data_IF_403836849363
#
_entry.id   IF_403836849363
#
_cell.length_a   1.000
_cell.length_b   1.000
_cell.length_c   1.000
_cell.angle_alpha   90.00
_cell.angle_beta   90.00
_cell.angle_gamma   90.00
#
_symmetry.space_group_name_H-M   'P 1'
#
loop_
_entity.id
_entity.type
_entity.pdbx_description
1 polymer ?
#
# COMPACT_ATOMS: atom_id res chain seq x y z
N UNK A 1 31.42 23.49 -5.93
CA UNK A 1 31.37 22.49 -7.17
C UNK A 1 29.63 21.96 -7.10
N UNK A 2 29.47 20.76 -5.72
CA UNK A 2 28.40 19.99 -5.52
C UNK A 2 27.03 20.89 -5.53
N UNK A 3 27.11 21.97 -5.15
CA UNK A 3 26.14 22.87 -5.23
C UNK A 3 25.51 23.04 -6.48
N UNK A 4 26.72 23.99 -7.28
CA UNK A 4 26.30 24.37 -8.21
C UNK A 4 25.73 23.33 -9.84
N UNK A 5 26.30 21.89 -9.31
CA UNK A 5 25.23 20.91 -10.32
C UNK A 5 24.41 20.72 -9.35
N UNK A 6 23.92 20.63 -8.04
CA UNK A 6 22.40 20.38 -8.09
C UNK A 6 21.70 21.44 -8.50
N UNK A 7 22.00 22.91 -8.19
CA UNK A 7 20.94 23.97 -8.40
C UNK A 7 20.79 24.38 -10.39
N UNK A 8 21.95 23.68 -10.80
CA UNK A 8 21.88 23.28 -12.47
C UNK A 8 21.02 22.49 -12.90
N UNK A 9 20.75 20.72 -12.16
CA UNK A 9 19.67 20.16 -12.17
C UNK A 9 18.75 20.32 -11.69
N UNK A 10 18.38 21.35 -10.38
CA UNK A 10 17.25 21.91 -10.15
C UNK A 10 16.53 22.71 -11.02
N UNK A 11 17.47 23.81 -11.60
CA UNK A 11 16.54 24.49 -12.73
C UNK A 11 16.55 23.90 -14.35
N UNK A 12 16.92 22.48 -14.67
CA UNK A 12 16.45 21.82 -15.72
C UNK A 12 15.32 21.34 -15.04
N UNK A 13 14.57 20.68 -14.14
CA UNK A 13 13.56 19.95 -13.60
C UNK A 13 12.92 21.30 -13.61
N UNK A 14 13.03 22.28 -13.12
CA UNK A 14 11.64 23.06 -12.97
C UNK A 14 11.75 23.41 -14.34
N UNK A 15 12.18 23.37 -15.57
CA UNK A 15 11.80 23.72 -16.79
C UNK A 15 11.24 22.76 -17.25
N UNK A 16 11.23 21.54 -17.07
CA UNK A 16 10.90 19.83 -17.72
C UNK A 16 9.32 20.05 -17.78
N UNK A 17 8.51 20.64 -18.66
CA UNK A 17 6.99 20.30 -19.09
C UNK A 17 6.77 19.36 -18.47
N UNK A 18 7.03 18.14 -18.94
CA UNK A 18 6.93 16.67 -18.76
C UNK A 18 6.39 16.38 -17.45
N UNK A 19 7.96 16.52 -16.32
CA UNK A 19 7.85 16.37 -14.54
C UNK A 19 6.84 17.14 -14.01
N UNK A 20 6.18 18.62 -14.86
CA UNK A 20 5.39 19.44 -14.37
C UNK A 20 4.41 18.58 -14.51
N UNK A 21 3.89 17.95 -15.87
CA UNK A 21 2.78 17.48 -15.87
C UNK A 21 2.46 16.11 -15.10
N UNK A 22 3.51 14.99 -15.13
CA UNK A 22 3.05 13.90 -14.22
C UNK A 22 3.08 14.81 -12.54
N UNK A 23 3.72 15.68 -12.11
CA UNK A 23 3.30 16.05 -11.06
C UNK A 23 1.85 16.59 -10.93
N UNK A 24 1.53 17.61 -11.78
CA UNK A 24 0.16 17.99 -11.78
C UNK A 24 -1.00 16.57 -12.15
N UNK A 25 -0.70 15.75 -12.31
CA UNK A 25 -1.18 14.09 -12.60
C UNK A 25 -1.33 13.95 -11.20
N UNK A 26 -0.60 13.89 -10.58
CA UNK A 26 -0.25 13.32 -9.05
C UNK A 26 -1.09 14.38 -8.35
N UNK A 27 -0.91 15.45 -8.30
CA UNK A 27 -1.76 16.27 -7.47
C UNK A 27 -3.19 16.18 -7.80
N UNK A 28 -3.70 16.01 -9.26
CA UNK A 28 -4.90 15.74 -9.43
C UNK A 28 -5.62 14.41 -9.28
N UNK A 29 -4.78 13.67 -8.91
CA UNK A 29 -5.14 11.89 -8.64
C UNK A 29 -5.94 12.00 -7.64
N UNK A 30 -5.19 12.77 -6.41
CA UNK A 30 -6.28 13.28 -5.12
C UNK A 30 -7.85 13.33 -5.52
N UNK A 31 -7.77 14.57 -5.41
CA UNK A 31 -9.76 15.11 -6.09
C UNK A 31 -10.29 14.21 -6.62
N UNK A 32 -9.55 13.76 -7.81
CA UNK A 32 -10.37 12.64 -9.00
C UNK A 32 -10.59 11.65 -8.24
N UNK A 33 -9.79 10.77 -7.84
CA UNK A 33 -9.78 9.54 -6.97
C UNK A 33 -11.02 9.74 -6.25
N UNK A 34 -11.14 10.72 -5.09
CA UNK A 34 -12.24 11.20 -4.28
C UNK A 34 -13.76 11.19 -4.98
N UNK A 35 -14.15 11.98 -6.06
CA UNK A 35 -15.28 11.88 -6.72
C UNK A 35 -15.17 10.31 -7.04
N UNK A 36 -14.35 9.62 -7.78
CA UNK A 36 -14.85 8.04 -7.72
C UNK A 36 -15.50 7.21 -6.33
N UNK A 37 -14.33 7.39 -5.44
CA UNK A 37 -14.16 6.79 -4.25
C UNK A 37 -15.75 7.01 -3.32
N UNK A 38 -16.15 8.45 -3.65
CA UNK A 38 -17.71 8.81 -2.97
C UNK A 38 -18.76 8.44 -3.87
N UNK A 39 -19.05 7.67 -4.81
CA UNK A 39 -19.39 7.02 -5.81
C UNK A 39 -19.75 5.82 -5.66
N UNK A 40 -18.62 5.20 -4.97
CA UNK A 40 -18.10 3.97 -4.60
C UNK A 40 -19.25 3.73 -3.70
N UNK A 41 -20.29 2.18 -3.69
CA UNK A 41 -21.21 1.64 -2.59
C UNK A 41 -20.37 1.11 -1.10
N UNK A 42 -19.54 2.18 -0.47
CA UNK A 42 -19.09 1.33 0.40
C UNK A 42 -20.20 1.61 1.68
N UNK A 43 -20.17 0.37 2.15
CA UNK A 43 -20.99 0.45 3.33
C UNK A 43 -20.81 1.16 4.44
N UNK A 44 -21.47 1.87 5.07
CA UNK A 44 -20.96 2.52 6.62
C UNK A 44 -21.03 1.44 7.66
N UNK A 45 -20.23 1.68 8.86
CA UNK A 45 -20.87 0.32 9.66
C UNK A 45 -21.93 0.49 10.47
N UNK A 46 -22.67 1.26 9.94
CA UNK A 46 -24.03 0.94 10.60
C UNK A 46 -24.91 0.31 9.40
N UNK A 47 -24.56 0.65 7.99
CA UNK A 47 -24.98 -0.76 7.20
C UNK A 47 -24.65 -2.13 7.22
N UNK A 48 -23.04 -2.15 7.61
CA UNK A 48 -22.68 -3.79 7.93
C UNK A 48 -23.21 -4.27 8.84
N UNK A 49 -23.43 -3.65 10.51
CA UNK A 49 -24.49 -4.39 11.03
C UNK A 49 -25.45 -4.08 11.38
N UNK A 50 -26.20 -3.65 10.14
CA UNK A 50 -27.89 -3.96 9.97
C UNK A 50 -27.80 -5.28 9.08
N UNK A 51 -27.03 -5.45 8.10
CA UNK A 51 -27.07 -6.75 7.31
C UNK A 51 -26.53 -7.49 8.52
N UNK A 52 -25.95 -7.74 8.95
CA UNK A 52 -25.15 -8.61 10.15
C UNK A 52 -26.54 -9.25 11.09
N UNK A 53 -27.23 -8.70 11.27
CA UNK A 53 -28.25 -8.53 12.14
C UNK A 53 -30.01 -8.95 11.14
N UNK A 54 -29.56 -9.09 9.94
CA UNK A 54 -30.78 -9.61 9.49
C UNK A 54 -30.02 -11.00 8.75
N UNK A 55 -29.05 -11.30 8.93
CA UNK A 55 -28.05 -12.59 8.51
C UNK A 55 -28.69 -13.49 9.60
N UNK A 56 -28.66 -13.35 10.91
CA UNK A 56 -29.14 -13.72 12.03
C UNK A 56 -31.07 -14.48 11.39
N UNK A 57 -31.77 -13.86 11.34
CA UNK A 57 -33.27 -14.19 11.08
C UNK A 57 -33.19 -15.53 10.42
N UNK A 58 -31.94 -15.56 9.11
CA UNK A 58 -32.02 -16.80 7.78
C UNK A 58 -31.14 -17.67 8.78
N UNK A 59 -30.18 -17.62 9.38
CA UNK A 59 -29.50 -18.18 10.69
C UNK A 59 -30.47 -19.19 11.36
N UNK A 60 -31.66 -18.69 12.20
CA UNK A 60 -32.42 -19.04 13.14
C UNK A 60 -33.21 -19.79 12.03
N UNK A 61 -33.86 -19.55 11.10
CA UNK A 61 -34.34 -20.14 9.69
C UNK A 61 -34.13 -21.43 9.68
N UNK A 62 -32.99 -21.36 9.41
CA UNK A 62 -32.04 -22.41 8.37
C UNK A 62 -31.74 -23.54 9.89
N UNK A 63 -31.51 -23.32 10.97
CA UNK A 63 -31.17 -23.91 12.20
C UNK A 63 -32.23 -25.30 12.49
N UNK A 64 -31.77 -26.38 12.29
CA UNK A 64 -32.41 -27.78 12.43
C UNK A 64 -32.95 -27.65 13.85
N UNK A 65 -34.34 -28.25 13.41
CA UNK A 65 -35.09 -28.06 14.81
C UNK A 65 -35.17 -29.48 15.70
N UNK A 66 -34.21 -30.54 15.09
CA UNK A 66 -34.17 -31.68 15.53
C UNK A 66 -32.78 -31.09 16.76
N UNK A 67 -31.84 -30.80 16.15
CA UNK A 67 -30.51 -30.33 16.89
C UNK A 67 -30.57 -29.47 18.25
N UNK A 68 -32.23 -28.46 17.82
CA UNK A 68 -32.15 -27.65 19.21
C UNK A 68 -32.97 -28.28 20.06
N UNK A 69 -34.16 -29.51 19.81
CA UNK A 69 -34.11 -30.61 21.68
C UNK A 69 -33.21 -31.31 21.93
N UNK A 70 -31.71 -31.44 21.61
CA UNK A 70 -30.69 -31.81 22.05
C UNK A 70 -29.71 -30.75 22.67
N UNK A 71 -29.37 -31.20 24.19
CA UNK A 71 -28.10 -30.75 24.96
C UNK A 71 -27.60 -29.41 24.55
N UNK A 72 -26.72 -30.22 23.40
CA UNK A 72 -25.46 -29.51 22.56
C UNK A 72 -26.27 -28.37 21.86
N UNK A 73 -27.18 -29.07 20.78
CA UNK A 73 -27.72 -27.70 20.01
C UNK A 73 -28.85 -26.66 20.60
N UNK A 74 -29.19 -27.08 22.09
CA UNK A 74 -29.49 -25.83 22.39
C UNK A 74 -28.45 -24.56 22.93
N UNK A 75 -27.40 -25.28 23.72
CA UNK A 75 -26.19 -24.53 23.83
C UNK A 75 -25.74 -23.83 22.40
N UNK A 76 -25.78 -23.95 21.48
CA UNK A 76 -25.16 -23.43 19.86
C UNK A 76 -26.50 -22.47 19.95
N UNK A 77 -28.01 -22.59 20.00
CA UNK A 77 -28.98 -21.79 19.82
C UNK A 77 -29.04 -20.99 20.85
N UNK A 78 -28.40 -20.97 22.30
CA UNK A 78 -28.63 -19.87 23.26
C UNK A 78 -27.29 -19.18 23.01
N UNK A 79 -26.16 -19.53 22.48
CA UNK A 79 -24.95 -18.69 21.70
C UNK A 79 -25.74 -17.63 20.75
N UNK A 80 -25.94 -18.22 19.84
CA UNK A 80 -26.29 -17.35 18.51
C UNK A 80 -27.05 -16.43 18.79
N UNK A 81 -28.32 -16.66 19.58
CA UNK A 81 -29.06 -15.64 20.74
C UNK A 81 -28.58 -14.59 21.20
N UNK A 82 -27.39 -14.70 22.04
CA UNK A 82 -26.48 -14.24 22.60
C UNK A 82 -25.38 -13.02 21.28
N UNK A 83 -25.01 -13.35 20.50
CA UNK A 83 -24.73 -12.49 19.45
C UNK A 83 -25.46 -11.98 18.75
N UNK A 84 -27.12 -12.22 18.86
CA UNK A 84 -27.93 -11.33 17.85
C UNK A 84 -28.60 -10.34 18.83
N UNK A 85 -28.46 -10.91 20.12
CA UNK A 85 -28.81 -9.82 20.85
C UNK A 85 -27.85 -8.25 20.89
N UNK A 86 -26.12 -9.18 20.60
CA UNK A 86 -25.12 -8.11 20.90
C UNK A 86 -25.15 -7.16 19.42
N UNK A 87 -25.12 -7.84 18.42
CA UNK A 87 -25.03 -6.81 17.47
C UNK A 87 -26.89 -5.94 17.62
N UNK A 88 -27.71 -6.16 18.12
CA UNK A 88 -28.33 -5.36 17.94
C UNK A 88 -28.24 -4.04 19.17
N UNK A 89 -27.34 -4.41 20.12
CA UNK A 89 -26.96 -3.35 21.26
C UNK A 89 -26.09 -2.57 20.31
N UNK A 90 -24.93 -3.14 19.51
CA UNK A 90 -23.91 -2.77 18.70
C UNK A 90 -24.37 -1.92 17.94
N UNK A 91 -25.84 -2.00 17.13
CA UNK A 91 -26.52 -0.93 16.16
C UNK A 91 -27.54 -0.21 17.07
N UNK A 92 -27.57 0.26 18.16
CA UNK A 92 -28.03 0.93 18.88
C UNK A 92 -26.78 2.36 19.18
N UNK A 93 -25.73 1.88 19.91
CA UNK A 93 -24.09 2.53 20.19
C UNK A 93 -23.96 3.19 19.24
N UNK A 94 -24.21 3.04 17.69
CA UNK A 94 -23.47 3.33 16.68
C UNK A 94 -24.31 4.52 16.76
N UNK A 95 -25.70 5.18 17.36
CA UNK A 95 -25.97 6.27 17.15
C UNK A 95 -25.48 7.58 18.26
N UNK A 96 -24.92 7.00 19.19
CA UNK A 96 -24.49 7.98 20.24
C UNK A 96 -23.22 7.83 20.45
N UNK A 97 -22.34 8.60 20.49
CA UNK A 97 -20.35 8.65 20.39
C UNK A 97 -20.13 8.52 21.62
N UNK A 98 -21.05 8.50 22.77
CA UNK A 98 -20.47 8.80 24.24
C UNK A 98 -20.86 6.92 24.79
N UNK A 99 -21.32 6.15 23.79
CA UNK A 99 -21.50 4.80 24.28
C UNK A 99 -20.79 3.64 23.20
N UNK A 100 -19.47 4.76 22.97
CA UNK A 100 -18.20 3.32 22.25
C UNK A 100 -18.06 2.52 22.67
N UNK A 101 -17.68 2.85 24.46
CA UNK A 101 -16.87 2.05 25.05
C UNK A 101 -17.95 0.64 25.14
N UNK A 102 -19.47 0.74 25.33
CA UNK A 102 -20.60 -0.38 24.99
C UNK A 102 -20.42 -1.05 24.00
N UNK A 103 -20.49 -0.52 22.43
CA UNK A 103 -19.92 -1.19 21.12
C UNK A 103 -19.01 -2.17 21.08
N UNK A 104 -17.72 -1.39 22.29
CA UNK A 104 -16.43 -2.00 21.73
C UNK A 104 -16.55 -3.60 23.10
N UNK A 105 -16.71 -3.10 23.93
CA UNK A 105 -17.32 -4.53 25.21
C UNK A 105 -18.02 -5.19 24.46
N UNK A 106 -19.70 -5.13 23.80
CA UNK A 106 -20.45 -5.92 23.62
C UNK A 106 -19.53 -6.66 21.91
N UNK A 107 -18.65 -6.10 21.25
CA UNK A 107 -18.01 -6.41 20.32
C UNK A 107 -17.20 -7.70 20.57
N UNK A 108 -16.62 -7.33 21.91
CA UNK A 108 -15.29 -8.58 22.39
C UNK A 108 -16.06 -9.47 22.71
N UNK A 109 -17.51 -9.57 23.27
CA UNK A 109 -17.98 -10.04 23.75
C UNK A 109 -18.71 -10.89 22.62
N UNK A 110 -19.03 -10.66 21.57
CA UNK A 110 -19.47 -11.01 20.06
C UNK A 110 -18.49 -12.09 19.79
N UNK A 111 -16.75 -11.15 19.74
CA UNK A 111 -16.01 -12.60 19.04
C UNK A 111 -15.47 -13.77 19.97
N UNK A 112 -15.97 -13.25 21.51
CA UNK A 112 -15.62 -14.70 22.14
C UNK A 112 -17.03 -15.77 21.58
N UNK A 113 -18.12 -15.57 21.73
CA UNK A 113 -18.85 -16.60 21.41
C UNK A 113 -18.44 -17.02 20.38
N UNK A 114 -18.11 -15.75 19.19
CA UNK A 114 -18.10 -16.70 18.02
C UNK A 114 -16.91 -18.04 17.88
N UNK A 115 -16.07 -17.63 18.92
CA UNK A 115 -14.18 -18.75 18.86
C UNK A 115 -15.21 -19.70 19.65
N UNK A 116 -16.18 -19.61 20.76
CA UNK A 116 -16.45 -20.69 21.23
C UNK A 116 -17.67 -21.84 20.44
N UNK A 117 -18.46 -20.88 19.69
CA UNK A 117 -18.87 -21.80 18.53
C UNK A 117 -17.77 -22.23 17.03
N UNK A 118 -17.19 -22.09 16.99
CA UNK A 118 -15.93 -22.67 15.97
C UNK A 118 -15.40 -23.82 17.17
N UNK A 119 -15.33 -23.85 18.45
CA UNK A 119 -14.65 -24.58 19.50
C UNK A 119 -15.46 -25.67 19.54
N UNK A 120 -16.85 -25.63 19.33
CA UNK A 120 -17.96 -26.46 19.27
C UNK A 120 -18.24 -27.26 17.70
N UNK A 121 -17.53 -26.97 16.43
CA UNK A 121 -17.39 -27.24 15.31
C UNK A 121 -18.96 -26.91 14.46
N UNK A 122 -19.66 -25.45 14.82
CA UNK A 122 -20.37 -24.95 14.34
C UNK A 122 -21.20 -26.12 13.76
N UNK A 123 -21.93 -26.54 14.50
CA UNK A 123 -23.15 -27.30 14.41
C UNK A 123 -24.22 -26.90 14.24
N UNK A 124 -25.00 -27.37 13.24
CA UNK A 124 -26.29 -26.70 12.80
C UNK A 124 -26.22 -25.31 11.87
N UNK A 125 -24.75 -24.81 11.99
CA UNK A 125 -24.27 -23.72 11.01
C UNK A 125 -24.09 -23.55 9.78
N UNK A 126 -25.06 -22.72 8.96
CA UNK A 126 -24.77 -23.40 7.26
C UNK A 126 -23.42 -23.07 7.23
N UNK A 127 -22.26 -23.13 6.22
CA UNK A 127 -21.10 -22.90 6.06
C UNK A 127 -21.08 -21.71 5.87
N UNK A 128 -22.31 -20.82 4.81
CA UNK A 128 -22.02 -19.60 4.16
C UNK A 128 -22.36 -18.35 5.37
N UNK A 129 -22.97 -19.12 6.42
CA UNK A 129 -23.13 -17.83 7.73
C UNK A 129 -21.68 -18.06 8.80
N UNK A 130 -20.91 -18.74 8.51
CA UNK A 130 -20.23 -19.12 9.76
C UNK A 130 -18.56 -18.15 9.10
N UNK A 131 -18.79 -17.01 10.50
CA UNK A 131 -18.08 -15.87 10.47
C UNK A 131 -16.34 -17.04 10.57
N UNK A 132 -15.35 -16.69 9.58
CA UNK A 132 -13.97 -17.19 9.65
C UNK A 132 -13.50 -16.82 11.17
N UNK A 133 -12.69 -17.87 11.35
CA UNK A 133 -11.49 -17.35 12.45
C UNK A 133 -10.55 -15.96 12.12
N UNK A 134 -10.31 -16.20 10.66
CA UNK A 134 -9.71 -14.78 10.42
C UNK A 134 -10.21 -13.14 10.51
N UNK A 135 -11.25 -13.54 10.04
CA UNK A 135 -12.33 -12.08 10.06
C UNK A 135 -12.67 -11.89 11.58
N UNK A 136 -13.13 -12.94 12.43
CA UNK A 136 -13.08 -12.72 14.33
C UNK A 136 -11.76 -11.87 14.63
N UNK A 137 -10.46 -12.38 14.16
CA UNK A 137 -9.09 -12.15 14.96
C UNK A 137 -8.99 -10.62 14.30
N UNK A 138 -9.46 -10.18 12.65
CA UNK A 138 -9.24 -9.07 12.88
C UNK A 138 -10.17 -8.11 13.58
N UNK A 139 -11.55 -8.18 13.31
CA UNK A 139 -12.08 -7.64 14.26
C UNK A 139 -11.69 -7.28 15.85
N UNK A 140 -11.59 -8.40 16.29
CA UNK A 140 -10.83 -7.95 18.15
C UNK A 140 -9.61 -7.28 17.63
N UNK A 141 -8.62 -7.40 16.75
CA UNK A 141 -7.66 -6.56 17.00
C UNK A 141 -8.04 -5.20 16.51
N UNK A 142 -9.41 -4.53 15.85
CA UNK A 142 -9.29 -3.07 15.98
C UNK A 142 -10.35 -2.74 17.28
N UNK A 143 -10.86 -3.83 17.74
CA UNK A 143 -12.29 -3.35 19.14
C UNK A 143 -10.87 -3.27 20.32
N UNK A 144 -9.41 -4.42 20.17
CA UNK A 144 -8.71 -4.41 21.25
C UNK A 144 -7.93 -2.41 21.40
N UNK A 145 -7.57 -2.57 19.48
CA UNK A 145 -6.91 -1.43 20.12
C UNK A 145 -7.81 -0.27 20.11
N UNK A 146 -9.17 -0.34 19.43
CA UNK A 146 -9.81 1.02 20.40
C UNK A 146 -10.30 1.37 21.71
N UNK A 147 -10.05 -0.02 22.56
CA UNK A 147 -10.05 -0.24 23.53
C UNK A 147 -9.07 0.61 24.54
N UNK A 148 -7.92 -0.10 23.77
CA UNK A 148 -6.65 0.38 24.39
C UNK A 148 -5.82 1.81 24.40
N UNK A 149 -6.47 2.36 23.06
CA UNK A 149 -6.31 3.70 22.85
C UNK A 149 -6.80 4.73 22.69
N UNK A 150 -8.51 4.40 23.38
CA UNK A 150 -9.70 5.09 23.77
C UNK A 150 -9.57 6.26 22.72
N UNK A 151 -9.89 5.61 21.63
CA UNK A 151 -10.01 6.43 20.31
C UNK A 151 -11.92 6.45 19.52
N UNK A 152 -12.25 7.09 19.28
CA UNK A 152 -14.07 7.15 19.44
C UNK A 152 -13.90 6.52 17.90
N UNK A 153 -15.29 5.83 17.93
CA UNK A 153 -15.44 4.68 16.45
C UNK A 153 -15.82 6.05 15.55
N UNK A 154 -15.48 5.90 13.95
CA UNK A 154 -15.75 6.38 13.02
C UNK A 154 -16.57 5.58 11.71
N UNK A 155 -17.49 5.61 12.12
CA UNK A 155 -18.80 5.47 11.56
C UNK A 155 -19.09 5.76 9.84
N UNK A 156 -18.00 6.71 9.57
CA UNK A 156 -18.53 7.25 8.22
C UNK A 156 -17.05 6.58 7.14
N UNK A 157 -17.17 6.07 6.73
CA UNK A 157 -16.18 5.87 5.83
C UNK A 157 -15.36 6.69 4.76
N UNK A 158 -16.16 7.89 4.09
CA UNK A 158 -15.96 8.98 3.41
C UNK A 158 -15.03 10.04 3.92
N UNK A 159 -14.25 10.09 5.35
CA UNK A 159 -13.81 11.01 6.18
C UNK A 159 -12.34 10.71 5.24
N UNK A 160 -11.72 12.18 5.83
CA UNK A 160 -10.28 12.48 5.04
C UNK A 160 -9.38 11.28 5.59
N UNK A 161 -9.58 10.58 7.18
CA UNK A 161 -8.63 9.98 7.91
C UNK A 161 -8.79 8.43 6.88
N UNK A 162 -10.32 8.20 6.72
CA UNK A 162 -10.21 6.73 5.83
C UNK A 162 -9.59 6.63 4.38
N UNK A 163 -10.29 8.31 3.81
CA UNK A 163 -9.46 8.26 2.25
C UNK A 163 -8.73 8.03 1.72
N UNK A 164 -7.77 9.02 2.89
CA UNK A 164 -6.07 9.30 2.61
C UNK A 164 -5.37 7.44 2.24
N UNK A 165 -5.31 6.73 3.46
CA UNK A 165 -4.71 5.26 2.99
C UNK A 165 -5.38 4.61 1.77
N UNK A 166 -7.22 4.48 1.66
CA UNK A 166 -7.70 4.00 0.30
C UNK A 166 -6.88 4.89 -0.76
N UNK A 167 -6.41 5.93 -0.71
CA UNK A 167 -6.04 6.68 -2.22
C UNK A 167 -4.74 5.94 -2.44
N UNK A 168 -3.66 6.24 -1.50
CA UNK A 168 -2.53 5.77 -1.30
C UNK A 168 -2.50 3.78 -1.59
N UNK A 169 -3.48 3.24 -1.39
CA UNK A 169 -3.24 2.00 -1.35
C UNK A 169 -3.83 1.65 -3.02
N UNK A 170 -4.79 2.46 -3.83
CA UNK A 170 -5.08 2.50 -4.96
C UNK A 170 -4.15 3.06 -6.07
N UNK A 171 -2.93 3.83 -5.83
CA UNK A 171 -2.00 4.54 -6.50
C UNK A 171 -0.97 3.61 -6.40
N UNK A 172 -0.86 3.03 -5.43
CA UNK A 172 0.32 1.63 -5.07
C UNK A 172 0.57 0.89 -6.24
N UNK A 173 1.80 0.04 -6.75
CA UNK A 173 1.82 -0.97 -7.82
C UNK A 173 2.28 -0.36 -8.98
N UNK A 174 1.42 -0.80 -9.89
CA UNK A 174 1.94 -0.31 -10.91
C UNK A 174 1.47 0.94 -11.71
N UNK A 175 0.73 2.00 -10.89
CA UNK A 175 0.17 3.43 -11.27
C UNK A 175 1.77 4.16 -11.30
N UNK A 176 1.58 3.66 -9.85
CA UNK A 176 2.72 4.50 -9.24
C UNK A 176 4.15 4.53 -9.72
N UNK A 177 4.33 3.23 -9.88
CA UNK A 177 6.02 2.69 -10.86
C UNK A 177 5.72 3.64 -12.18
N UNK A 178 4.75 3.36 -13.16
CA UNK A 178 4.83 4.10 -13.98
C UNK A 178 5.14 5.65 -13.66
N UNK A 179 4.64 6.41 -12.66
CA UNK A 179 4.75 7.30 -13.00
C UNK A 179 6.49 7.64 -12.41
N UNK A 180 6.51 7.08 -11.33
CA UNK A 180 8.31 7.08 -11.30
C UNK A 180 9.18 6.53 -12.33
N UNK A 181 8.91 5.59 -13.46
CA UNK A 181 9.53 5.58 -14.78
C UNK A 181 9.43 6.43 -15.50
N UNK A 182 8.65 7.40 -15.62
CA UNK A 182 8.04 8.13 -16.35
C UNK A 182 8.80 9.78 -16.26
N UNK A 183 8.76 9.75 -14.95
CA UNK A 183 10.17 11.06 -14.00
C UNK A 183 11.28 10.71 -14.66
N UNK A 184 11.67 9.09 -14.20
CA UNK A 184 13.20 8.71 -14.42
C UNK A 184 13.40 8.64 -15.63
N UNK A 185 12.32 8.30 -16.61
CA UNK A 185 12.86 8.63 -17.84
C UNK A 185 13.35 10.07 -18.76
N UNK A 186 12.98 11.49 -18.06
CA UNK A 186 13.07 12.59 -18.65
C UNK A 186 14.48 13.15 -17.82
N UNK A 187 15.03 12.33 -16.83
CA UNK A 187 16.50 12.38 -16.15
C UNK A 187 17.77 12.13 -16.82
N UNK A 188 17.47 11.07 -18.21
CA UNK A 188 18.66 11.06 -19.13
C UNK A 188 18.25 11.44 -20.67
N UNK A 189 17.11 11.70 -20.68
CA UNK A 189 16.69 12.61 -21.88
C UNK A 189 17.74 14.10 -21.93
N UNK A 190 17.69 14.29 -21.01
CA UNK A 190 18.53 16.01 -20.88
C UNK A 190 19.80 16.00 -21.19
N UNK A 191 20.32 14.37 -20.75
CA UNK A 191 22.04 14.25 -20.64
C UNK A 191 22.36 14.42 -22.15
N UNK A 192 21.22 13.32 -23.13
CA UNK A 192 21.56 12.47 -24.19
C UNK A 192 21.87 14.12 -25.24
N UNK A 193 20.58 15.45 -25.29
CA UNK A 193 20.41 16.18 -25.55
C UNK A 193 21.88 17.42 -25.59
N UNK A 194 21.77 17.35 -24.15
CA UNK A 194 23.32 18.12 -23.74
C UNK A 194 24.63 17.85 -23.65
N UNK A 195 24.87 16.50 -24.01
CA UNK A 195 25.84 16.05 -24.58
C UNK A 195 27.48 16.79 -24.31
N UNK A 196 27.75 17.56 -24.95
CA UNK A 196 28.47 19.03 -24.66
C UNK A 196 29.30 19.64 -23.65
N UNK A 197 28.17 20.14 -22.82
CA UNK A 197 27.55 20.87 -22.02
C UNK A 197 28.17 19.96 -20.46
N UNK A 198 27.66 18.65 -20.45
CA UNK A 198 28.13 17.88 -19.54
C UNK A 198 29.05 17.17 -19.61
N UNK A 199 29.97 16.84 -20.44
CA UNK A 199 31.19 16.20 -20.60
C UNK A 199 32.60 17.21 -19.97
N UNK A 200 31.69 18.82 -19.84
CA UNK A 200 33.14 19.89 -19.46
C UNK A 200 33.03 19.83 -17.59
N UNK A 201 31.94 19.01 -17.35
CA UNK A 201 31.69 19.14 -15.61
C UNK A 201 32.69 18.01 -15.11
N UNK A 202 33.15 18.88 -14.26
CA UNK A 202 34.58 17.33 -13.40
C UNK A 202 33.67 17.12 -12.21
N UNK A 203 32.80 16.47 -12.62
CA UNK A 203 32.09 15.88 -11.38
C UNK A 203 31.94 14.45 -11.43
N UNK A 204 32.14 13.46 -10.89
CA UNK A 204 32.34 12.30 -10.73
C UNK A 204 31.23 11.45 -11.55
N UNK A 205 30.54 10.65 -11.83
CA UNK A 205 30.03 9.46 -12.41
C UNK A 205 28.48 9.43 -11.44
N UNK A 206 29.40 9.01 -10.14
CA UNK A 206 28.09 8.62 -9.11
C UNK A 206 27.58 9.67 -8.39
N UNK A 207 28.67 10.84 -8.37
CA UNK A 207 28.05 12.10 -8.02
C UNK A 207 26.28 12.76 -8.39
N UNK A 208 27.28 12.45 -9.98
CA UNK A 208 25.67 12.88 -11.23
C UNK A 208 24.41 12.20 -10.63
N UNK A 209 25.25 10.56 -10.55
CA UNK A 209 23.63 9.79 -10.20
C UNK A 209 23.11 10.29 -9.38
N UNK A 210 23.68 10.15 -7.83
CA UNK A 210 23.02 10.89 -6.58
C UNK A 210 21.86 11.91 -7.15
N UNK A 211 22.56 12.91 -7.39
CA UNK A 211 22.27 14.51 -7.27
C UNK A 211 21.26 14.18 -7.88
N UNK A 212 21.22 13.78 -9.42
CA UNK A 212 19.71 13.26 -10.25
C UNK A 212 18.68 12.95 -9.59
N UNK A 213 19.03 11.75 -9.44
CA UNK A 213 17.90 10.79 -8.37
C UNK A 213 17.66 11.76 -7.05
N UNK A 214 18.01 12.17 -6.52
CA UNK A 214 17.79 12.73 -5.34
C UNK A 214 16.61 13.95 -5.81
N UNK A 215 17.14 14.98 -7.04
CA UNK A 215 16.46 15.86 -7.01
C UNK A 215 14.83 15.28 -7.56
N UNK A 216 14.69 14.40 -8.04
CA UNK A 216 13.73 13.94 -8.79
C UNK A 216 12.36 12.94 -7.89
N UNK A 217 13.56 12.14 -6.59
CA UNK A 217 12.82 12.15 -5.85
C UNK A 217 12.18 13.07 -4.76
N UNK A 218 12.87 14.11 -4.84
CA UNK A 218 12.60 15.18 -4.13
C UNK A 218 11.46 15.81 -4.62
N UNK A 219 11.32 16.09 -6.02
CA UNK A 219 10.13 16.68 -6.80
C UNK A 219 9.03 15.87 -6.56
N UNK A 220 8.85 14.33 -6.76
CA UNK A 220 8.41 13.47 -6.82
C UNK A 220 7.32 13.66 -5.29
N UNK A 221 8.11 13.79 -4.17
CA UNK A 221 7.84 13.80 -2.58
C UNK A 221 7.01 14.77 -2.44
N UNK A 222 7.20 16.07 -3.41
CA UNK A 222 6.70 17.20 -3.05
C UNK A 222 5.34 17.37 -3.31
N UNK A 223 5.43 16.75 -4.91
CA UNK A 223 3.65 16.44 -6.04
C UNK A 223 3.33 15.72 -4.71
N UNK A 224 3.53 14.59 -4.25
CA UNK A 224 2.99 13.45 -3.72
C UNK A 224 2.23 14.52 -2.23
N UNK A 225 3.10 14.99 -1.64
CA UNK A 225 3.12 15.34 -0.24
C UNK A 225 1.63 16.66 -0.36
N UNK A 226 1.95 17.30 -1.21
CA UNK A 226 0.89 18.60 -1.55
C UNK A 226 -0.37 18.15 -2.40
N UNK A 227 -0.28 17.16 -2.94
CA UNK A 227 -1.21 16.07 -3.62
C UNK A 227 -2.18 15.84 -2.45
N UNK A 228 -1.74 15.03 -1.57
CA UNK A 228 -2.14 14.08 -0.43
C UNK A 228 -2.85 15.22 0.48
N UNK A 229 -2.13 16.71 0.85
CA UNK A 229 -2.34 18.01 1.19
C UNK A 229 -3.91 18.49 0.74
N UNK A 230 -4.07 18.57 -0.67
CA UNK A 230 -5.01 19.20 -1.56
C UNK A 230 -6.10 18.59 -1.16
N UNK A 231 -5.92 16.76 -1.02
CA UNK A 231 -6.96 15.71 -1.36
C UNK A 231 -7.96 15.40 -0.09
N UNK A 232 -6.94 15.57 0.87
CA UNK A 232 -6.90 15.51 2.59
C UNK A 232 -7.98 17.05 3.10
N UNK A 233 -7.45 18.19 2.79
CA UNK A 233 -8.42 19.19 2.88
C UNK A 233 -9.54 19.64 2.34
N UNK A 234 -9.70 19.58 1.01
CA UNK A 234 -10.87 19.05 -0.07
C UNK A 234 -12.11 17.59 0.70
N UNK A 235 -11.54 17.13 1.11
CA UNK A 235 -12.29 15.92 2.08
C UNK A 235 -12.31 16.37 2.80
N UNK A 236 -11.79 16.20 4.14
CA UNK A 236 -11.95 17.43 5.39
C UNK A 236 -12.73 18.97 5.46
N UNK A 237 -13.29 19.38 4.31
CA UNK A 237 -14.11 20.08 4.04
C UNK A 237 -15.64 19.80 3.94
N UNK A 238 -15.80 18.40 3.27
CA UNK A 238 -16.71 18.26 2.77
C UNK A 238 -17.57 17.05 3.60
N UNK A 239 -16.29 15.77 4.05
CA UNK A 239 -17.21 14.79 5.06
C UNK A 239 -16.44 14.73 6.45
N UNK A 240 -15.71 15.71 6.99
CA UNK A 240 -15.18 15.86 7.85
C UNK A 240 -13.78 14.96 7.84
N UNK A 241 -13.05 15.48 9.01
CA UNK A 241 -11.27 15.21 8.96
C UNK A 241 -11.52 13.32 9.73
N UNK A 242 -12.35 13.12 10.15
CA UNK A 242 -12.37 11.64 10.83
C UNK A 242 -11.38 11.83 12.17
N UNK A 243 -10.33 10.79 12.12
CA UNK A 243 -9.44 10.36 13.26
C UNK A 243 -8.34 9.30 12.20
N UNK A 244 -7.48 10.08 12.49
CA UNK A 244 -5.86 9.90 12.19
C UNK A 244 -5.28 8.99 12.71
N UNK A 245 -5.59 8.95 14.46
CA UNK A 245 -5.40 7.90 15.47
C UNK A 245 -6.42 6.36 15.22
N UNK A 246 -7.18 6.56 14.86
CA UNK A 246 -8.01 5.01 14.56
C UNK A 246 -7.53 4.01 13.87
N UNK A 247 -7.47 2.89 14.30
CA UNK A 247 -6.88 2.01 13.85
C UNK A 247 -7.29 1.81 12.42
N UNK A 248 -6.15 0.75 11.24
CA UNK A 248 -6.44 0.14 10.50
C UNK A 248 -5.89 -1.03 10.54
N UNK A 249 -6.28 -1.84 9.70
CA UNK A 249 -5.11 -3.50 9.43
C UNK A 249 -4.17 -3.64 9.26
N UNK A 250 -2.80 -3.97 9.54
CA UNK A 250 -1.54 -4.08 8.94
C UNK A 250 -1.30 -5.64 8.81
N UNK A 251 -1.43 -6.20 7.76
CA UNK A 251 -0.68 -7.47 7.95
C UNK A 251 1.13 -7.85 8.17
N UNK A 252 1.30 -8.59 9.05
CA UNK A 252 2.60 -8.72 9.60
C UNK A 252 2.47 -10.62 9.35
N UNK A 253 3.39 -11.36 8.80
CA UNK A 253 3.95 -12.67 9.33
C UNK A 253 2.94 -13.56 9.22
N UNK A 254 1.70 -13.51 8.56
CA UNK A 254 0.53 -14.30 8.61
C UNK A 254 -0.45 -13.91 9.55
N UNK A 255 -0.31 -12.61 10.30
CA UNK A 255 -1.53 -11.98 11.25
C UNK A 255 -2.00 -10.69 11.05
N UNK A 256 -3.00 -10.54 11.26
CA UNK A 256 -3.31 -9.09 10.82
C UNK A 256 -3.04 -8.32 12.55
N UNK A 257 -2.55 -7.16 12.90
CA UNK A 257 -2.56 -6.15 13.87
C UNK A 257 -2.97 -5.05 13.23
N UNK A 258 -3.91 -4.56 14.16
CA UNK A 258 -4.18 -3.23 14.23
C UNK A 258 -2.97 -1.78 14.88
N UNK A 259 -3.10 -0.69 13.18
CA UNK A 259 -2.34 0.32 13.58
C UNK A 259 -2.31 1.55 13.21
N UNK A 260 -2.08 2.43 13.92
CA UNK A 260 -2.98 4.12 13.69
C UNK A 260 -2.82 3.78 12.20
N UNK A 261 -3.55 4.64 11.70
CA UNK A 261 -3.67 5.31 10.11
C UNK A 261 -2.71 5.99 10.09
N UNK A 262 -2.01 7.03 10.90
CA UNK A 262 -0.94 7.60 10.32
C UNK A 262 0.61 7.04 10.77
N UNK A 263 0.58 5.82 10.81
CA UNK A 263 1.66 4.18 11.04
C UNK A 263 1.52 3.82 9.64
N UNK A 264 0.69 3.40 8.96
CA UNK A 264 0.14 2.60 7.97
C UNK A 264 0.41 3.49 6.93
N UNK A 265 0.37 5.25 6.71
CA UNK A 265 0.45 6.02 6.20
C UNK A 265 2.13 6.34 6.09
N UNK A 266 3.01 6.36 7.41
CA UNK A 266 4.28 6.67 7.16
C UNK A 266 4.85 5.47 6.57
N UNK A 267 4.33 4.23 7.11
CA UNK A 267 4.82 2.66 6.46
C UNK A 267 4.78 3.04 4.69
N UNK A 268 3.75 3.39 4.26
CA UNK A 268 3.06 3.11 2.73
C UNK A 268 4.19 4.47 2.22
N UNK A 269 4.78 5.92 2.53
CA UNK A 269 5.35 6.49 2.09
C UNK A 269 7.02 6.37 2.70
N UNK A 270 7.31 5.59 3.41
CA UNK A 270 8.55 4.73 3.43
C UNK A 270 8.96 4.11 2.08
N UNK A 271 7.55 3.06 2.06
CA UNK A 271 7.95 2.27 1.07
C UNK A 271 7.94 2.91 -0.75
N UNK A 272 6.96 3.80 -0.57
CA UNK A 272 6.66 4.67 -2.01
C UNK A 272 8.37 5.29 -2.20
N UNK A 273 9.09 5.22 -0.51
CA UNK A 273 10.38 6.02 -1.30
C UNK A 273 11.74 5.35 -1.62
N UNK A 274 11.30 4.07 -1.17
CA UNK A 274 12.24 3.23 -1.13
C UNK A 274 12.21 2.66 -2.83
N UNK A 275 10.74 1.97 -2.92
CA UNK A 275 10.30 1.97 -4.56
C UNK A 275 11.15 2.68 -5.64
N UNK A 276 10.95 4.12 -5.05
CA UNK A 276 11.07 5.02 -6.23
C UNK A 276 12.37 5.07 -6.44
N UNK A 277 13.42 4.77 -5.76
CA UNK A 277 15.29 4.61 -5.09
C UNK A 277 15.07 3.66 -6.34
N UNK A 278 14.67 2.53 -6.07
CA UNK A 278 14.88 1.34 -6.48
C UNK A 278 14.74 1.58 -8.38
N UNK A 279 13.63 2.38 -8.68
CA UNK A 279 13.54 2.05 -10.10
C UNK A 279 13.98 3.62 -10.59
N UNK A 280 14.53 4.59 -10.00
CA UNK A 280 14.63 5.10 -10.78
C UNK A 280 16.62 5.01 -10.79
N UNK A 281 17.02 4.12 -9.80
CA UNK A 281 18.70 3.85 -10.14
C UNK A 281 18.12 2.53 -10.98
N UNK A 282 17.20 1.98 -11.50
CA UNK A 282 17.38 0.57 -11.95
C UNK A 282 17.09 1.09 -13.73
N UNK A 283 16.68 2.59 -13.47
CA UNK A 283 16.15 3.29 -15.09
C UNK A 283 17.75 3.71 -15.34
N UNK A 284 18.76 4.28 -14.70
CA UNK A 284 19.82 4.54 -15.19
C UNK A 284 20.55 3.44 -15.44
N UNK A 285 20.31 2.51 -14.95
CA UNK A 285 21.35 1.22 -15.57
C UNK A 285 20.55 0.58 -16.58
N UNK A 286 19.25 0.24 -16.41
CA UNK A 286 18.67 -0.40 -18.19
C UNK A 286 18.96 0.71 -19.29
N UNK A 287 18.75 2.03 -18.95
CA UNK A 287 18.80 2.82 -20.29
C UNK A 287 20.42 2.91 -20.54
N UNK A 288 21.51 2.62 -19.72
CA UNK A 288 23.00 2.73 -20.13
C UNK A 288 22.92 1.54 -20.71
N UNK A 289 22.14 0.30 -21.01
CA UNK A 289 22.30 -0.99 -21.94
C UNK A 289 21.35 -1.01 -22.96
N UNK A 290 19.99 -0.67 -22.84
CA UNK A 290 19.30 -0.23 -24.21
C UNK A 290 19.64 1.07 -24.84
N UNK A 291 20.14 1.81 -24.32
CA UNK A 291 20.41 3.06 -25.12
C UNK A 291 18.93 3.76 -25.57
N UNK A 292 17.83 3.62 -25.15
CA UNK A 292 16.86 3.65 -25.50
C UNK A 292 15.83 3.77 -24.45
N UNK A 293 15.17 5.31 -24.62
CA UNK A 293 14.27 5.17 -22.83
C UNK A 293 13.01 4.87 -23.07
N UNK A 294 12.76 4.75 -24.32
CA UNK A 294 11.14 3.94 -24.67
C UNK A 294 11.58 2.11 -24.41
N UNK A 295 12.28 1.76 -24.99
CA UNK A 295 12.45 0.57 -24.44
C UNK A 295 13.14 -0.01 -23.06
N UNK A 296 13.88 1.32 -22.43
CA UNK A 296 14.01 0.97 -20.80
C UNK A 296 13.03 1.31 -19.95
N UNK A 297 11.76 1.61 -20.47
CA UNK A 297 10.49 1.82 -19.23
C UNK A 297 9.50 0.54 -19.83
N UNK A 298 9.65 0.50 -21.11
CA UNK A 298 9.06 -1.12 -21.51
C UNK A 298 9.40 -2.46 -21.06
N UNK A 299 10.76 -2.23 -20.87
CA UNK A 299 11.75 -3.83 -20.05
C UNK A 299 11.40 -3.42 -18.73
N UNK A 300 11.26 -2.41 -17.97
CA UNK A 300 11.12 -2.45 -16.83
C UNK A 300 9.52 -2.86 -16.19
N UNK A 301 8.87 -2.29 -16.81
CA UNK A 301 7.62 -2.40 -16.90
C UNK A 301 6.63 -3.72 -17.10
N UNK A 302 7.53 -4.43 -18.44
CA UNK A 302 7.58 -5.94 -18.83
C UNK A 302 7.89 -6.77 -17.21
N UNK A 303 8.91 -6.41 -16.88
CA UNK A 303 9.63 -7.30 -15.44
C UNK A 303 8.39 -7.10 -14.61
N UNK A 304 7.92 -6.28 -14.09
CA UNK A 304 6.98 -6.05 -13.12
C UNK A 304 6.15 -6.53 -13.22
N UNK A 305 4.92 -6.55 -15.01
CA UNK A 305 4.22 -7.95 -14.64
C UNK A 305 4.33 -8.81 -14.83
N UNK A 306 5.84 -9.56 -15.10
CA UNK A 306 6.10 -10.99 -15.21
C UNK A 306 5.68 -11.72 -14.18
N UNK A 307 5.63 -11.35 -12.96
CA UNK A 307 5.56 -12.64 -12.00
C UNK A 307 3.18 -13.16 -12.39
N UNK A 308 2.84 -11.64 -12.21
CA UNK A 308 1.14 -12.60 -12.47
C UNK A 308 1.01 -12.87 -13.98
N UNK A 309 2.07 -12.61 -15.13
CA UNK A 309 1.80 -13.40 -15.86
C UNK A 309 2.42 -15.08 -15.56
N UNK A 310 3.21 -15.13 -14.75
CA UNK A 310 3.75 -16.62 -14.91
C UNK A 310 2.59 -16.95 -14.11
N UNK A 311 2.27 -16.69 -12.70
CA UNK A 311 1.26 -17.34 -12.44
C UNK A 311 -0.36 -17.53 -13.05
N UNK A 312 -0.99 -16.21 -13.85
CA UNK A 312 -1.68 -16.91 -14.80
C UNK A 312 -1.31 -17.83 -15.48
N UNK A 313 -0.26 -17.86 -15.93
CA UNK A 313 0.47 -19.51 -16.81
C UNK A 313 0.18 -21.01 -15.84
N UNK A 314 -0.11 -20.84 -14.74
CA UNK A 314 0.31 -21.62 -13.64
C UNK A 314 1.73 -21.70 -13.46
N UNK A 315 2.56 -21.25 -13.71
CA UNK A 315 4.25 -21.18 -13.01
C UNK A 315 4.16 -20.20 -11.85
N UNK A 316 4.86 -21.45 -11.05
CA UNK A 316 5.16 -21.27 -9.82
C UNK A 316 6.76 -20.19 -9.94
N UNK A 317 6.43 -18.57 -9.43
CA UNK A 317 7.64 -18.19 -9.69
C UNK A 317 7.46 -17.33 -8.68
N UNK A 318 7.68 -18.40 -7.53
CA UNK A 318 8.15 -17.68 -5.49
C UNK A 318 9.41 -16.94 -5.82
N UNK A 319 10.62 -17.07 -6.66
CA UNK A 319 11.67 -16.31 -6.54
C UNK A 319 11.73 -14.94 -7.02
N UNK A 320 10.42 -14.58 -7.98
CA UNK A 320 9.75 -13.06 -7.99
C UNK A 320 8.92 -12.60 -7.28
N UNK A 321 8.76 -12.88 -6.18
CA UNK A 321 7.78 -12.02 -4.61
C UNK A 321 8.56 -10.64 -4.81
N UNK A 322 9.39 -10.32 -4.47
CA UNK A 322 10.17 -9.10 -4.49
C UNK A 322 9.51 -8.19 -5.60
N UNK A 323 9.21 -8.19 -6.48
CA UNK A 323 8.31 -7.45 -7.77
C UNK A 323 6.89 -7.41 -7.09
N UNK A 324 6.70 -8.62 -6.79
CA UNK A 324 4.79 -8.99 -6.51
C UNK A 324 4.76 -7.32 -5.33
N UNK A 325 5.97 -7.36 -3.95
CA UNK A 325 5.78 -6.64 -3.47
C UNK A 325 6.16 -5.31 -3.20
N UNK A 326 6.16 -4.74 -5.03
CA UNK A 326 6.05 -3.45 -4.86
C UNK A 326 4.83 -2.38 -5.09
N UNK A 327 3.82 -3.84 -4.94
CA UNK A 327 2.64 -3.04 -4.70
C UNK A 327 2.15 -3.10 -3.58
N UNK A 328 2.97 -2.03 -2.57
CA UNK A 328 2.77 -1.80 -0.83
C UNK A 328 1.00 -1.70 -0.71
N UNK A 329 0.61 -1.24 -1.31
CA UNK A 329 -1.16 -1.53 -0.90
C UNK A 329 -1.51 -2.85 -0.16
N UNK A 330 -1.11 -3.82 -1.58
CA UNK A 330 -1.54 -4.96 -1.32
C UNK A 330 -0.68 -5.80 -0.19
N UNK A 331 0.75 -5.34 -0.46
CA UNK A 331 1.61 -6.30 0.81
C UNK A 331 0.53 -5.92 2.41
N UNK A 332 0.67 -4.19 2.45
CA UNK A 332 0.00 -3.68 4.28
C UNK A 332 -1.27 -4.57 4.26
N UNK A 333 -2.51 -4.44 3.19
CA UNK A 333 -3.54 -5.01 3.61
C UNK A 333 -3.81 -6.60 3.74
N UNK A 334 -2.47 -7.28 3.01
CA UNK A 334 -2.33 -8.86 3.09
C UNK A 334 -3.24 -8.86 2.05
N UNK A 335 -3.65 -8.56 1.07
CA UNK A 335 -4.44 -8.76 -0.34
C UNK A 335 -3.19 -9.95 -0.77
N UNK A 336 -1.80 -9.27 -1.23
CA UNK A 336 -1.27 -10.30 -1.89
C UNK A 336 -0.54 -11.25 -1.22
N UNK A 337 -0.68 -11.51 0.29
CA UNK A 337 -0.15 -12.66 0.63
C UNK A 337 -1.69 -13.80 0.25
N UNK A 338 -2.66 -13.05 0.66
CA UNK A 338 -3.86 -14.20 -0.44
C UNK A 338 -3.90 -14.76 -1.45
N UNK A 339 -3.46 -13.47 -2.52
CA UNK A 339 -2.91 -13.77 -3.82
C UNK A 339 -2.30 -15.16 -4.41
N UNK A 340 -0.60 -14.50 -3.69
CA UNK A 340 0.13 -15.89 -4.00
C UNK A 340 0.41 -16.67 -2.76
N UNK A 341 -0.69 -17.08 -2.24
CA UNK A 341 -0.85 -17.99 -0.82
C UNK A 341 0.41 -18.12 -0.32
N UNK A 342 0.83 -16.82 0.21
CA UNK A 342 2.67 -16.99 0.75
C UNK A 342 2.73 -15.76 2.33
N UNK A 343 2.74 -16.28 2.84
CA UNK A 343 2.41 -15.59 4.78
C UNK A 343 3.91 -15.18 4.65
N UNK A 344 4.99 -15.05 3.93
CA UNK A 344 6.26 -14.12 3.17
C UNK A 344 5.78 -12.68 2.82
N UNK A 345 4.77 -12.88 2.22
CA UNK A 345 4.62 -11.35 2.16
C UNK A 345 3.83 -10.09 2.64
N UNK A 346 5.12 -9.79 3.53
CA UNK A 346 4.77 -9.20 4.41
C UNK A 346 5.77 -8.01 4.56
N UNK A 347 5.39 -6.45 5.20
CA UNK A 347 6.10 -5.30 4.74
C UNK A 347 7.60 -4.96 5.49
N UNK A 348 7.44 -6.13 6.22
CA UNK A 348 9.09 -6.02 6.40
C UNK A 348 10.07 -6.57 5.35
N UNK A 349 9.22 -7.39 5.33
CA UNK A 349 10.75 -8.20 3.89
C UNK A 349 10.40 -7.48 3.05
N UNK A 350 9.00 -6.62 2.49
CA UNK A 350 8.90 -5.94 1.25
C UNK A 350 10.47 -4.71 1.49
N UNK A 351 10.29 -4.25 2.17
CA UNK A 351 11.36 -3.07 2.93
C UNK A 351 12.79 -3.68 2.67
N UNK A 352 13.07 -4.42 3.64
CA UNK A 352 14.51 -5.52 3.21
C UNK A 352 14.67 -5.78 1.74
N UNK A 353 13.65 -6.05 1.29
CA UNK A 353 13.89 -6.74 -0.18
C UNK A 353 13.90 -5.40 -1.02
N UNK A 354 13.45 -4.28 -1.22
CA UNK A 354 13.52 -2.69 -1.84
C UNK A 354 15.44 -2.11 -1.62
N UNK A 355 15.47 -2.23 0.02
CA UNK A 355 16.88 -2.08 0.31
C UNK A 355 17.98 -3.34 -0.20
N UNK A 356 17.85 -4.47 -0.11
CA UNK A 356 18.67 -5.59 -0.56
C UNK A 356 19.13 -4.95 -2.32
N UNK A 357 17.83 -4.81 -2.94
CA UNK A 357 18.03 -4.84 -4.54
C UNK A 357 18.15 -2.98 -4.80
N UNK A 358 18.20 -1.98 -3.92
CA UNK A 358 18.95 -1.39 -4.71
C UNK A 358 19.95 -1.08 -4.90
N UNK A 359 20.71 -1.77 -3.17
CA UNK A 359 22.09 -1.79 -3.04
C UNK A 359 22.34 -2.77 -4.00
N UNK A 360 22.13 -3.57 -5.12
CA UNK A 360 22.05 -4.81 -5.67
C UNK A 360 22.31 -3.78 -7.21
N UNK A 361 22.05 -3.10 -7.54
CA UNK A 361 21.75 -2.00 -8.72
C UNK A 361 22.72 -1.07 -8.37
N UNK A 362 22.72 -0.17 -7.28
CA UNK A 362 23.89 0.61 -7.05
C UNK A 362 25.11 0.16 -7.42
N UNK A 363 25.93 -1.01 -6.76
CA UNK A 363 27.18 -2.41 -6.51
C UNK A 363 27.03 -2.52 -7.94
N UNK A 364 26.63 -2.98 -8.97
CA UNK A 364 26.11 -3.28 -10.70
C UNK A 364 26.61 -1.94 -10.97
N UNK A 365 25.78 -1.19 -10.76
CA UNK A 365 26.13 0.09 -11.32
C UNK A 365 27.41 0.83 -11.48
N UNK A 366 27.90 0.67 -10.22
CA UNK A 366 29.52 1.17 -9.84
C UNK A 366 30.66 0.16 -10.37
N UNK A 367 30.24 -1.27 -10.78
CA UNK A 367 30.96 -2.20 -11.48
C UNK A 367 31.04 -2.17 -12.40
N UNK A 368 29.98 -1.87 -13.29
CA UNK A 368 30.16 -1.31 -14.50
C UNK A 368 30.98 0.08 -14.91
N UNK A 369 30.95 1.18 -14.19
CA UNK A 369 31.71 2.27 -14.09
C UNK A 369 33.35 2.11 -13.88
N UNK A 370 33.57 1.35 -12.94
CA UNK A 370 34.92 0.93 -12.76
C UNK A 370 35.63 0.40 -13.54
N UNK A 371 34.62 -1.16 -14.35
CA UNK A 371 35.51 -1.37 -15.76
C UNK A 371 35.57 -0.88 -17.09
N UNK A 372 34.43 0.29 -17.08
CA UNK A 372 34.94 1.36 -18.40
C UNK A 372 35.79 2.15 -17.79
N UNK A 373 36.54 2.60 -16.17
CA UNK A 373 37.63 3.23 -16.45
C UNK A 373 39.16 2.33 -16.70
N UNK A 374 38.73 1.27 -15.94
CA UNK A 374 40.49 0.33 -16.59
C UNK A 374 40.57 0.33 -17.84
N UNK A 375 39.56 0.06 -18.42
CA UNK A 375 39.56 -0.21 -20.10
C UNK A 375 40.38 0.86 -21.35
N UNK A 376 40.17 1.86 -20.67
CA UNK A 376 41.03 3.06 -21.13
C UNK A 376 42.01 3.02 -20.54
N UNK A 377 43.32 2.37 -20.44
CA UNK A 377 44.85 3.38 -20.13
C UNK A 377 44.81 4.32 -20.90
N UNK A 378 45.69 5.67 -20.43
CA UNK A 378 46.14 6.42 -20.91
C UNK A 378 47.15 5.93 -22.25
N UNK A 379 46.67 6.00 -23.50
CA UNK A 379 47.80 6.50 -24.35
C UNK A 379 48.43 7.83 -24.90
N UNK A 380 48.87 7.84 -24.08
CA UNK A 380 49.65 8.78 -24.36
C UNK A 380 51.10 8.41 -23.58
N UNK A 381 51.92 7.78 -24.53
CA UNK A 381 53.27 8.51 -25.13
C UNK A 381 53.96 7.48 -25.93
N UNK A 382 53.90 8.24 -26.67
CA UNK A 382 54.99 7.77 -27.91
C UNK A 382 55.85 9.35 -28.21
N UNK A 383 57.07 9.49 -27.71
CA UNK A 383 57.88 10.63 -28.28
C UNK A 383 58.39 9.56 -29.81
N UNK A 384 58.44 10.08 -30.59
CA UNK A 384 59.08 9.81 -31.54
C UNK A 384 59.00 10.48 -33.12
#
# INVERSE_FOLDING_TARGET
MRWNYLLFETKMVLHNRKNWLLGIAILLFFPIYYLQYSQTDIKTLQDQKNEEAEQFHTIFKAFPEEMRETKEGQEIYDNLTEQSSLINMQRFYLWDEEENDSYITDGLRLNELRLALHEAGNKGIHPNYIVTKEEIHKEVALLNYYQKHHVSIVPDPFVASNYIPAALDTISGLPFCLIVLLIGSSMLLHDQQNRSLMRGLPVSFLQKVFSKVGIHLFQLFVFLAVGIGIGSVYVGLKTGWGSFTSPILLYSGGTFTAVSIVHYVLLQLLSFLLISLLLLVTTILVSGLTKNMYATVLSIVFLLLLPSLLLSAGIDASWLHPLVMIDIGSVLSGEAALKFTSTSMDYRRALSWFVGLTLVVLATLYMKTRLQYTSHPSGHDKPN
#
